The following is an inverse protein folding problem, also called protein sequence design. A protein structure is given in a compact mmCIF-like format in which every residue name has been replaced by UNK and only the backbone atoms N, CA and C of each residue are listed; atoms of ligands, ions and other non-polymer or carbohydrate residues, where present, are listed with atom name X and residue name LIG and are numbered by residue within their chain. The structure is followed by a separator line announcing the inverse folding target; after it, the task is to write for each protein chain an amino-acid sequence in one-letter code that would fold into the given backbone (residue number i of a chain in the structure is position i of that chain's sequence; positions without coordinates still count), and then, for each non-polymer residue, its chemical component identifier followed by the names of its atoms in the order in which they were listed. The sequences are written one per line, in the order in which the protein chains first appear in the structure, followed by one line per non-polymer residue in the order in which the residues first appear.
data_IF_411072978773
#
_entry.id   IF_411072978773
#
_cell.length_a   1.000
_cell.length_b   1.000
_cell.length_c   1.000
_cell.angle_alpha   90.00
_cell.angle_beta   90.00
_cell.angle_gamma   90.00
#
_symmetry.space_group_name_H-M   'P 1'
#
loop_
_entity.id
_entity.type
_entity.pdbx_description
1 polymer ?
#
# COMPACT_ATOMS: atom_id res chain seq x y z
N UNK A 1 -1.10 -1.20 -7.69
CA UNK A 1 -0.77 -0.94 -6.18
C UNK A 1 -2.18 -0.87 -5.75
N UNK A 2 -3.01 -0.35 -5.56
CA UNK A 2 -4.10 -0.91 -4.93
C UNK A 2 -4.87 -2.04 -4.94
N UNK A 3 -5.06 -2.89 -5.79
CA UNK A 3 -5.66 -4.29 -6.12
C UNK A 3 -3.93 -5.22 -5.18
N UNK A 4 -3.02 -4.64 -5.40
CA UNK A 4 -1.99 -5.60 -4.59
C UNK A 4 -2.32 -5.92 -3.22
N UNK A 5 -2.38 -3.96 -2.83
CA UNK A 5 -2.47 -3.80 -1.24
C UNK A 5 -3.59 -4.23 -0.77
N UNK A 6 -4.83 -4.06 -1.35
CA UNK A 6 -6.16 -4.68 -1.00
C UNK A 6 -5.86 -6.02 -1.03
N UNK A 7 -5.28 -7.21 -2.02
CA UNK A 7 -5.58 -8.30 -2.30
C UNK A 7 -4.41 -8.85 -1.28
N UNK A 8 -3.33 -8.31 -0.43
CA UNK A 8 -2.43 -8.79 0.48
C UNK A 8 -3.28 -8.68 1.58
N UNK A 9 -3.62 -7.94 2.04
CA UNK A 9 -4.77 -7.38 3.56
C UNK A 9 -5.53 -8.38 3.38
N UNK A 10 -6.52 -8.27 2.32
CA UNK A 10 -7.56 -9.24 2.92
C UNK A 10 -6.77 -11.04 2.99
N UNK A 11 -5.62 -11.44 1.95
CA UNK A 11 -5.47 -12.81 2.73
C UNK A 11 -4.85 -12.90 4.10
N UNK A 12 -3.66 -12.37 4.58
CA UNK A 12 -3.55 -11.69 5.59
C UNK A 12 -4.73 -12.12 6.34
N UNK A 13 -5.09 -11.08 6.53
CA UNK A 13 -6.60 -10.96 7.01
C UNK A 13 -7.70 -11.92 7.01
N UNK A 14 -8.19 -12.31 6.01
CA UNK A 14 -9.09 -13.81 6.42
C UNK A 14 -8.75 -15.05 5.93
N UNK A 15 -7.28 -14.88 5.26
CA UNK A 15 -7.18 -16.32 4.91
C UNK A 15 -6.29 -16.84 6.07
N UNK A 16 -5.73 -15.98 6.65
CA UNK A 16 -4.20 -16.22 7.57
C UNK A 16 -4.85 -15.99 9.19
N UNK A 17 -5.80 -15.14 9.71
CA UNK A 17 -6.34 -15.14 10.49
C UNK A 17 -5.78 -14.01 11.36
N UNK A 18 -4.94 -13.09 10.58
CA UNK A 18 -3.70 -12.05 11.14
C UNK A 18 -4.81 -10.63 10.88
N UNK A 19 -4.43 -9.90 12.47
CA UNK A 19 -4.54 -8.09 12.48
C UNK A 19 -4.30 -7.56 11.87
N UNK A 20 -4.99 -6.66 10.58
CA UNK A 20 -4.29 -6.22 9.74
C UNK A 20 -5.02 -4.82 10.00
N UNK A 21 -4.15 -3.66 9.58
CA UNK A 21 -4.57 -2.22 9.94
C UNK A 21 -4.54 -1.70 8.02
N UNK A 22 -5.34 -1.45 7.30
CA UNK A 22 -4.91 -0.95 6.01
C UNK A 22 -5.13 0.60 6.07
N UNK A 23 -4.25 1.26 5.55
CA UNK A 23 -4.27 2.58 5.47
C UNK A 23 -4.22 3.28 3.72
N UNK A 24 -4.99 4.18 3.12
CA UNK A 24 -5.12 4.65 2.22
C UNK A 24 -4.43 6.04 2.08
N UNK A 25 -3.50 6.04 1.61
CA UNK A 25 -2.73 7.36 1.25
C UNK A 25 -2.78 7.83 -0.02
N UNK A 26 -3.32 7.34 -0.76
CA UNK A 26 -4.26 7.83 -2.17
C UNK A 26 -5.15 8.71 -2.18
N UNK A 27 -5.56 10.12 -2.30
CA UNK A 27 -6.47 10.91 -3.04
C UNK A 27 -7.26 10.55 -3.26
N UNK A 28 -7.38 9.72 -4.11
CA UNK A 28 -8.62 9.05 -4.96
C UNK A 28 -9.19 8.01 -3.98
N UNK A 29 -9.09 7.90 -2.88
CA UNK A 29 -9.46 6.33 -2.52
C UNK A 29 -9.78 5.53 -2.68
N UNK A 30 -9.33 4.58 -3.49
CA UNK A 30 -9.91 3.73 -4.14
C UNK A 30 -9.73 2.27 -3.14
N UNK A 31 -8.65 2.05 -2.41
CA UNK A 31 -8.75 1.24 -1.28
C UNK A 31 -9.61 1.83 -0.08
N UNK A 32 -10.26 2.72 0.20
CA UNK A 32 -11.36 3.28 0.52
C UNK A 32 -12.72 2.62 0.20
N UNK A 33 -12.67 3.00 -1.01
CA UNK A 33 -13.92 2.47 -1.52
C UNK A 33 -14.36 1.02 -1.48
N UNK A 34 -13.00 0.55 -1.89
CA UNK A 34 -12.81 -1.06 -1.99
C UNK A 34 -13.62 -1.83 -0.77
N UNK A 35 -13.53 -1.11 0.43
CA UNK A 35 -13.42 -2.15 1.83
C UNK A 35 -14.47 -0.75 2.59
N UNK A 36 -15.28 -0.19 1.55
CA UNK A 36 -16.44 0.76 2.57
C UNK A 36 -16.23 1.52 3.03
N UNK A 37 -14.96 2.10 3.56
CA UNK A 37 -14.82 3.45 4.16
C UNK A 37 -14.90 4.41 3.57
N UNK A 38 -14.79 4.75 2.44
CA UNK A 38 -14.66 6.03 1.77
C UNK A 38 -15.69 7.23 2.26
N UNK A 39 -15.53 8.08 3.15
CA UNK A 39 -16.16 9.53 3.40
C UNK A 39 -15.63 10.64 2.52
N UNK A 40 -15.59 11.46 2.15
CA UNK A 40 -14.87 12.60 1.59
C UNK A 40 -14.76 13.48 2.42
N UNK A 41 -16.13 14.03 3.57
CA UNK A 41 -16.13 14.95 4.63
C UNK A 41 -15.46 14.14 5.94
N UNK A 42 -15.74 12.95 5.53
CA UNK A 42 -14.88 11.96 7.46
C UNK A 42 -13.85 12.54 7.57
N UNK A 43 -13.11 11.49 8.76
CA UNK A 43 -11.99 11.21 9.30
C UNK A 43 -11.22 10.16 9.06
N UNK A 44 -9.61 10.47 8.93
CA UNK A 44 -9.16 9.71 8.00
C UNK A 44 -7.79 9.78 8.11
N UNK A 45 -6.57 9.54 6.94
CA UNK A 45 -5.62 9.96 7.25
C UNK A 45 -5.51 11.05 7.28
N UNK A 46 -5.79 12.50 6.56
CA UNK A 46 -5.99 13.69 6.98
C UNK A 46 -6.00 14.13 8.33
N UNK A 47 -6.38 13.70 9.20
CA UNK A 47 -6.64 13.70 10.48
C UNK A 47 -5.33 13.02 11.53
N UNK A 48 -4.92 12.19 11.02
CA UNK A 48 -4.12 11.42 11.03
C UNK A 48 -2.48 11.72 11.43
N UNK A 49 -2.49 12.58 9.73
CA UNK A 49 -1.46 13.82 9.59
C UNK A 49 -0.97 14.96 10.07
N UNK A 50 -2.19 15.57 10.25
CA UNK A 50 -2.40 17.00 10.58
C UNK A 50 -3.30 17.14 11.85
N UNK A 51 -3.13 16.28 13.14
CA UNK A 51 -3.78 16.40 14.39
C UNK A 51 -4.80 17.74 14.36
N UNK A 52 -4.88 18.94 13.60
CA UNK A 52 -5.59 20.12 13.59
C UNK A 52 -6.55 20.67 12.65
N UNK A 53 -6.53 20.25 11.64
CA UNK A 53 -6.85 20.77 9.94
C UNK A 53 -7.91 20.77 9.71
N UNK A 54 -9.05 19.83 9.89
CA UNK A 54 -10.21 19.86 9.37
C UNK A 54 -11.61 19.85 9.94
N UNK A 55 -11.74 19.75 11.75
CA UNK A 55 -13.10 19.61 12.42
C UNK A 55 -12.96 19.15 13.71
N UNK A 56 -11.46 20.20 14.09
CA UNK A 56 -11.97 21.12 15.42
C UNK A 56 -11.06 20.02 16.30
N UNK A 57 -10.42 18.62 16.56
CA UNK A 57 -9.95 17.91 17.76
C UNK A 57 -8.62 17.33 17.68
N UNK A 58 -8.07 17.15 18.65
CA UNK A 58 -6.71 16.04 18.82
C UNK A 58 -7.67 14.85 18.90
N UNK A 59 -7.34 14.34 17.77
CA UNK A 59 -7.57 12.74 17.75
C UNK A 59 -6.44 11.55 18.27
N UNK A 60 -6.99 10.92 18.71
CA UNK A 60 -6.01 9.66 19.25
C UNK A 60 -6.07 9.11 18.19
N UNK A 61 -4.91 8.08 17.25
CA UNK A 61 -4.90 7.08 16.47
C UNK A 61 -6.11 6.00 16.15
N UNK A 62 -6.34 5.53 17.26
CA UNK A 62 -7.63 4.85 17.54
C UNK A 62 -8.91 5.00 17.44
N UNK A 63 -9.31 6.18 17.52
CA UNK A 63 -10.33 7.70 16.69
C UNK A 63 -10.54 6.96 15.63
N UNK A 64 -9.62 7.19 14.98
CA UNK A 64 -9.34 7.29 13.64
C UNK A 64 -9.77 6.40 12.84
N UNK A 65 -9.67 4.94 13.45
CA UNK A 65 -9.50 3.20 12.77
C UNK A 65 -11.47 3.24 12.89
N UNK A 66 -11.95 2.70 11.64
CA UNK A 66 -13.02 2.34 11.10
C UNK A 66 -13.08 0.64 11.02
N UNK A 67 -13.92 -0.28 11.39
CA UNK A 67 -14.15 -1.40 11.52
C UNK A 67 -14.45 -1.48 9.79
N UNK A 68 -13.92 -2.83 9.11
CA UNK A 68 -14.74 -3.32 7.66
C UNK A 68 -15.37 -3.94 8.02
N UNK A 69 -16.46 -4.48 6.54
CA UNK A 69 -17.16 -5.86 6.68
C UNK A 69 -15.98 -7.14 6.92
N UNK A 70 -14.73 -6.95 7.23
CA UNK A 70 -13.66 -8.23 7.59
C UNK A 70 -13.44 -8.05 8.76
N UNK A 71 -13.53 -9.71 9.28
CA UNK A 71 -13.69 -9.97 10.52
C UNK A 71 -12.28 -9.56 11.24
N UNK A 72 -10.96 -9.34 10.76
CA UNK A 72 -9.74 -8.79 10.77
C UNK A 72 -9.05 -8.21 10.08
N UNK A 73 -10.08 -7.42 9.30
CA UNK A 73 -9.12 -5.98 8.61
C UNK A 73 -9.81 -4.70 9.59
N UNK A 74 -9.46 -3.83 9.60
CA UNK A 74 -10.07 -2.36 10.28
C UNK A 74 -9.04 -1.20 8.98
N UNK A 75 -9.55 -0.28 9.12
CA UNK A 75 -9.10 0.79 7.80
C UNK A 75 -8.90 2.37 9.01
N UNK A 76 -7.89 2.76 8.52
CA UNK A 76 -7.70 4.23 8.31
C UNK A 76 -8.19 4.85 7.13
N UNK A 77 -8.77 5.04 6.48
CA UNK A 77 -9.44 5.64 5.39
C UNK A 77 -8.93 7.21 4.54
N UNK A 78 -8.85 7.29 3.39
CA UNK A 78 -8.23 8.06 3.03
C UNK A 78 -9.95 9.55 3.10
N UNK A 79 -9.82 10.66 2.71
CA UNK A 79 -10.77 11.16 2.91
C UNK A 79 -10.70 12.56 1.83
N UNK A 80 -11.37 13.68 1.52
CA UNK A 80 -11.25 14.76 0.72
C UNK A 80 -10.36 16.00 0.54
N UNK A 81 -9.56 15.80 2.55
CA UNK A 81 -8.77 16.57 2.74
C UNK A 81 -7.84 16.29 2.36
N UNK A 82 -7.16 15.26 2.49
CA UNK A 82 -5.80 14.24 2.14
C UNK A 82 -4.86 15.35 1.04
N UNK A 83 -5.56 15.77 0.10
CA UNK A 83 -4.16 16.95 -1.03
C UNK A 83 -4.35 18.19 -0.27
N UNK A 84 -5.21 18.69 0.60
CA UNK A 84 -4.84 19.54 1.07
C UNK A 84 -3.57 19.25 2.48
N UNK A 85 -4.36 18.33 2.81
CA UNK A 85 -3.25 17.97 3.91
C UNK A 85 -1.45 17.66 3.65
N UNK A 86 -1.24 17.16 2.24
CA UNK A 86 -0.11 17.26 1.60
C UNK A 86 0.56 18.60 1.28
N UNK A 87 -0.18 19.71 1.03
CA UNK A 87 0.23 20.58 0.72
C UNK A 87 0.71 21.37 1.89
N UNK A 88 -0.33 21.21 3.52
CA UNK A 88 -0.08 21.65 4.31
C UNK A 88 1.07 21.60 4.85
N UNK A 89 1.63 20.36 5.41
CA UNK A 89 2.65 19.57 5.63
C UNK A 89 3.63 20.28 4.73
N UNK A 90 4.04 19.68 3.58
CA UNK A 90 5.04 20.69 2.83
C UNK A 90 4.85 22.05 3.35
N UNK A 91 4.15 23.18 3.40
CA UNK A 91 4.31 24.41 4.04
C UNK A 91 4.66 24.92 4.86
N UNK A 92 4.43 24.18 6.06
CA UNK A 92 4.49 24.49 7.81
C UNK A 92 5.89 24.13 7.91
N UNK A 93 6.79 23.12 7.14
CA UNK A 93 8.45 23.17 7.73
C UNK A 93 8.36 22.94 9.29
N UNK A 94 7.28 21.98 9.63
CA UNK A 94 7.50 21.79 11.31
C UNK A 94 8.59 20.28 11.45
N UNK A 95 9.40 20.15 12.49
CA UNK A 95 10.37 18.89 13.15
C UNK A 95 10.03 17.59 12.40
N UNK A 96 8.65 17.42 13.04
CA UNK A 96 8.59 15.79 12.91
C UNK A 96 7.52 15.80 11.83
N UNK A 97 7.28 16.85 10.60
CA UNK A 97 6.41 16.91 10.00
C UNK A 97 6.47 15.29 8.60
N UNK A 98 7.96 14.65 8.75
CA UNK A 98 8.25 12.99 7.98
C UNK A 98 7.85 12.32 8.34
N UNK A 99 7.92 12.09 9.91
CA UNK A 99 7.33 11.37 10.68
C UNK A 99 6.29 10.73 11.71
N UNK A 100 5.38 11.69 11.31
CA UNK A 100 3.62 11.55 11.74
C UNK A 100 3.29 10.44 12.10
N UNK A 101 3.59 10.00 10.80
CA UNK A 101 2.56 8.65 10.45
C UNK A 101 3.47 7.37 11.68
N UNK A 102 4.42 7.12 11.68
CA UNK A 102 5.57 6.79 12.81
C UNK A 102 5.15 6.63 13.87
N UNK A 103 4.66 8.39 13.99
CA UNK A 103 4.70 8.67 15.71
C UNK A 103 2.95 8.04 16.31
N UNK A 104 2.47 8.01 14.74
CA UNK A 104 0.59 7.98 15.05
C UNK A 104 0.17 6.60 15.26
N UNK A 105 1.08 5.58 14.12
CA UNK A 105 1.04 4.40 14.30
C UNK A 105 1.53 3.81 16.03
N UNK A 106 2.58 4.23 16.40
CA UNK A 106 3.36 3.63 17.49
C UNK A 106 2.09 3.70 18.93
N UNK A 107 1.13 4.64 18.57
CA UNK A 107 -0.20 4.08 19.61
C UNK A 107 -0.77 2.97 19.42
N UNK A 108 -1.03 2.27 18.15
CA UNK A 108 -2.08 1.04 18.43
C UNK A 108 -0.74 -0.11 17.41
N UNK A 109 0.35 0.23 17.70
CA UNK A 109 1.09 -1.18 17.52
C UNK A 109 0.74 -2.58 18.23
N UNK A 110 0.58 -2.51 19.08
CA UNK A 110 0.22 -3.81 19.52
C UNK A 110 -1.03 -4.50 19.58
N UNK A 111 -1.84 -3.30 18.69
CA UNK A 111 -3.47 -4.33 17.93
C UNK A 111 -3.28 -5.35 16.75
N UNK A 112 -2.03 -4.57 16.06
CA UNK A 112 -2.02 -5.09 14.87
C UNK A 112 -0.80 -6.22 14.41
N UNK A 113 -0.70 -7.07 13.38
CA UNK A 113 -0.11 -7.44 13.36
C UNK A 113 1.22 -7.18 11.94
N UNK A 114 -0.35 -6.76 11.18
CA UNK A 114 0.64 -5.94 9.34
C UNK A 114 -0.22 -4.44 9.78
N UNK A 115 0.57 -3.84 9.15
CA UNK A 115 0.01 -2.61 8.45
C UNK A 115 0.10 -2.54 6.90
N UNK A 116 -0.86 -2.32 6.28
CA UNK A 116 -1.02 -2.16 4.84
C UNK A 116 -1.28 -1.22 4.46
N UNK A 117 -0.61 -0.37 3.85
CA UNK A 117 -0.50 1.39 3.21
C UNK A 117 -0.37 1.43 1.77
N UNK A 118 -1.85 1.64 0.92
CA UNK A 118 -1.84 1.87 -0.06
C UNK A 118 -1.53 3.51 -0.62
N UNK A 119 -0.38 3.37 -1.50
CA UNK A 119 0.07 4.81 -1.71
C UNK A 119 -0.25 5.32 -2.89
N UNK A 120 0.03 6.69 -3.25
CA UNK A 120 -0.22 7.32 -4.20
C UNK A 120 0.74 7.32 -4.94
N UNK A 121 1.02 7.95 -6.43
CA UNK A 121 2.00 7.80 -7.69
C UNK A 121 3.09 8.68 -7.39
N UNK A 122 2.86 10.00 -6.96
CA UNK A 122 3.70 10.66 -6.54
C UNK A 122 4.63 11.10 -5.76
N UNK A 123 5.91 11.33 -5.24
CA UNK A 123 6.45 11.29 -4.37
C UNK A 123 6.00 13.30 -3.15
N UNK A 124 4.71 12.20 -2.88
CA UNK A 124 4.26 13.59 -1.87
C UNK A 124 4.61 13.45 -0.32
N UNK A 125 4.45 14.46 0.36
CA UNK A 125 4.80 14.48 1.96
C UNK A 125 3.74 13.31 2.51
N UNK A 126 2.63 13.07 2.50
CA UNK A 126 1.95 11.91 2.47
C UNK A 126 2.75 10.59 2.52
N UNK A 127 3.05 10.29 0.85
CA UNK A 127 3.95 8.92 0.92
C UNK A 127 5.16 8.59 1.11
N UNK A 128 5.46 9.96 1.78
CA UNK A 128 7.13 10.30 2.39
C UNK A 128 6.82 9.28 3.75
N UNK A 129 5.65 10.44 4.57
CA UNK A 129 5.20 9.53 5.77
C UNK A 129 5.25 7.98 5.78
N UNK A 130 4.21 7.55 4.85
CA UNK A 130 4.25 6.16 4.59
C UNK A 130 5.35 5.63 4.27
N UNK A 131 6.89 5.60 3.40
CA UNK A 131 7.85 5.32 3.14
C UNK A 131 8.67 5.38 4.82
N UNK A 132 8.66 6.35 5.19
CA UNK A 132 9.14 6.51 6.40
C UNK A 132 8.90 5.39 7.85
N UNK A 133 7.38 4.91 7.54
CA UNK A 133 7.13 4.30 8.70
C UNK A 133 7.13 2.71 8.39
N UNK A 134 7.34 2.37 7.21
CA UNK A 134 7.48 0.89 6.15
C UNK A 134 9.11 0.23 6.78
N UNK A 135 8.59 -0.64 7.06
CA UNK A 135 10.02 -2.42 7.16
C UNK A 135 9.87 -2.53 5.27
N UNK A 136 8.66 -2.94 4.44
CA UNK A 136 8.62 -3.37 3.47
C UNK A 136 7.87 -2.53 2.56
N UNK A 137 8.96 -2.19 1.51
CA UNK A 137 8.21 -1.56 0.36
C UNK A 137 8.27 -2.55 -0.98
N UNK A 138 6.85 -2.61 -1.01
CA UNK A 138 6.52 -3.43 -2.07
C UNK A 138 6.03 -2.75 -3.33
N UNK A 139 6.71 -2.95 -4.48
CA UNK A 139 6.33 -2.29 -5.88
C UNK A 139 6.21 -2.95 -7.35
N UNK A 140 4.87 -3.17 -7.07
CA UNK A 140 4.33 -3.91 -8.93
C UNK A 140 4.77 -3.24 -10.23
N UNK A 141 5.65 -4.03 -10.78
CA UNK A 141 5.85 -3.82 -11.68
C UNK A 141 5.57 -4.44 -13.00
N UNK A 142 5.06 -3.49 -14.07
CA UNK A 142 4.17 -4.58 -15.15
C UNK A 142 5.56 -3.86 -16.33
N UNK A 143 5.08 -5.09 -17.27
CA UNK A 143 6.17 -5.00 -18.53
C UNK A 143 6.03 -3.48 -19.52
N UNK A 144 7.05 -3.01 -19.92
CA UNK A 144 6.77 -1.44 -20.31
C UNK A 144 8.35 -0.95 -20.21
N UNK A 145 8.58 -0.17 -21.46
CA UNK A 145 9.68 0.78 -22.09
C UNK A 145 10.45 1.43 -21.03
N UNK A 146 9.44 2.20 -19.75
CA UNK A 146 9.87 2.87 -18.89
C UNK A 146 10.32 2.40 -17.73
N UNK A 147 9.57 0.84 -17.19
CA UNK A 147 9.93 0.37 -15.95
C UNK A 147 11.25 0.54 -15.54
N UNK A 148 11.95 0.38 -16.49
CA UNK A 148 13.75 0.44 -15.98
C UNK A 148 13.68 1.72 -14.72
N UNK A 149 13.90 2.35 -16.07
CA UNK A 149 14.09 3.76 -15.68
C UNK A 149 13.03 4.46 -14.03
N UNK A 150 11.83 3.65 -14.01
CA UNK A 150 11.17 3.92 -13.05
C UNK A 150 11.19 2.85 -11.74
N UNK A 151 11.77 1.99 -11.74
CA UNK A 151 12.70 1.10 -11.06
C UNK A 151 13.99 1.58 -10.30
N UNK A 152 14.63 1.98 -11.14
CA UNK A 152 15.61 2.68 -10.57
C UNK A 152 15.73 4.46 -9.73
N UNK A 153 14.64 5.19 -10.44
CA UNK A 153 14.32 6.26 -9.17
C UNK A 153 13.82 5.83 -8.54
N UNK A 154 12.73 4.54 -8.09
CA UNK A 154 12.42 4.29 -6.96
C UNK A 154 13.18 3.57 -6.08
N UNK A 155 14.34 3.01 -6.31
CA UNK A 155 15.12 2.79 -5.49
C UNK A 155 16.28 3.36 -4.80
N UNK A 156 16.86 4.14 -6.19
CA UNK A 156 17.46 5.77 -5.95
C UNK A 156 16.59 6.75 -4.59
N UNK A 157 15.42 6.68 -4.79
CA UNK A 157 14.11 7.32 -3.36
C UNK A 157 14.24 6.77 -2.33
N UNK A 158 14.48 5.26 -2.23
CA UNK A 158 14.17 4.80 -1.00
C UNK A 158 15.78 4.50 -0.34
N UNK A 159 16.62 4.48 -0.73
CA UNK A 159 18.14 4.81 -0.42
C UNK A 159 18.39 6.19 0.16
N UNK A 160 17.60 7.24 -0.58
CA UNK A 160 17.78 8.57 0.13
C UNK A 160 17.02 8.85 1.57
N UNK A 161 15.95 7.85 1.65
CA UNK A 161 14.94 7.69 2.89
C UNK A 161 15.75 6.39 4.26
N UNK A 162 16.61 6.03 2.93
CA UNK A 162 17.60 5.14 4.36
C UNK A 162 18.58 6.24 5.41
N UNK A 163 18.62 7.13 5.08
CA UNK A 163 19.00 8.28 6.39
C UNK A 163 18.05 7.88 7.83
N UNK A 164 16.94 8.87 7.21
CA UNK A 164 16.00 8.25 8.12
C UNK A 164 14.95 7.31 9.22
N UNK A 165 15.45 6.47 7.80
CA UNK A 165 14.56 4.76 7.72
C UNK A 165 15.53 4.00 7.17
N UNK A 166 16.58 3.52 8.28
CA UNK A 166 17.99 2.60 7.88
C UNK A 166 17.38 1.21 7.80
N UNK A 167 16.28 0.71 8.26
CA UNK A 167 15.98 -0.75 7.88
C UNK A 167 14.86 -0.88 6.72
N UNK A 168 14.57 0.13 6.04
CA UNK A 168 13.85 0.04 4.64
C UNK A 168 14.21 -0.76 3.73
N UNK A 169 13.57 -1.83 3.49
CA UNK A 169 13.89 -2.89 2.02
C UNK A 169 12.85 -2.51 1.22
N UNK A 170 13.16 -2.83 0.23
CA UNK A 170 12.18 -2.49 -1.20
C UNK A 170 12.23 -4.09 -1.91
N UNK A 171 10.86 -4.48 -2.69
CA UNK A 171 10.95 -5.46 -2.85
C UNK A 171 9.91 -5.30 -4.17
N UNK A 172 10.12 -5.57 -5.62
CA UNK A 172 9.52 -5.75 -6.47
C UNK A 172 8.26 -7.44 -6.81
N UNK A 173 7.45 -7.17 -7.00
CA UNK A 173 6.19 -7.85 -7.71
C UNK A 173 5.86 -7.56 -9.35
N UNK A 174 6.52 -8.68 -10.20
CA UNK A 174 5.77 -8.52 -11.22
C UNK A 174 4.58 -8.45 -11.58
N UNK A 175 3.81 -7.47 -12.17
CA UNK A 175 2.22 -7.67 -12.11
C UNK A 175 1.99 -7.88 -13.71
N UNK A 176 0.35 -8.38 -14.53
CA UNK A 176 0.38 -8.18 -15.91
C UNK A 176 0.91 -9.39 -16.57
N UNK A 177 1.57 -10.08 -15.77
CA UNK A 177 1.99 -10.79 -16.81
C UNK A 177 1.87 -12.17 -17.70
N UNK A 178 2.15 -11.91 -18.69
CA UNK A 178 1.20 -12.44 -20.12
C UNK A 178 2.42 -13.77 -20.35
N UNK A 179 1.61 -14.89 -21.35
CA UNK A 179 2.30 -15.72 -21.85
C UNK A 179 2.66 -15.35 -23.31
N UNK A 180 3.71 -14.53 -23.52
CA UNK A 180 3.97 -13.32 -24.59
C UNK A 180 5.99 -13.72 -24.32
N UNK A 181 6.18 -13.49 -25.75
CA UNK A 181 7.84 -13.58 -25.59
C UNK A 181 8.52 -12.13 -24.72
N UNK A 182 8.12 -11.23 -24.95
CA UNK A 182 8.34 -10.07 -24.33
C UNK A 182 8.28 -10.26 -22.92
N UNK A 183 7.10 -10.97 -22.15
CA UNK A 183 6.72 -10.85 -20.88
C UNK A 183 7.86 -11.57 -20.42
N UNK A 184 7.73 -12.75 -21.14
CA UNK A 184 8.98 -13.43 -20.52
C UNK A 184 10.51 -12.68 -20.51
N UNK A 185 10.99 -12.25 -21.40
CA UNK A 185 12.35 -11.60 -21.64
C UNK A 185 12.32 -10.91 -20.53
N UNK A 186 11.08 -10.37 -20.05
CA UNK A 186 11.14 -9.13 -19.40
C UNK A 186 11.03 -9.69 -17.81
N UNK A 187 10.62 -10.55 -17.27
CA UNK A 187 10.63 -11.72 -16.23
C UNK A 187 11.90 -12.13 -16.08
N UNK A 188 12.46 -12.39 -16.64
CA UNK A 188 14.17 -13.19 -17.14
C UNK A 188 14.98 -11.61 -16.70
N UNK A 189 14.77 -10.47 -17.26
CA UNK A 189 15.68 -9.54 -17.11
C UNK A 189 15.54 -8.47 -15.78
N UNK A 190 14.51 -9.03 -14.98
CA UNK A 190 14.03 -8.60 -13.86
C UNK A 190 14.93 -9.21 -12.48
N UNK A 191 14.92 -11.00 -13.08
CA UNK A 191 15.10 -11.78 -12.23
C UNK A 191 16.59 -11.86 -12.12
N UNK A 192 17.63 -11.69 -13.04
CA UNK A 192 19.00 -12.07 -13.18
C UNK A 192 19.58 -10.71 -13.80
N UNK A 193 19.01 -9.14 -14.11
CA UNK A 193 19.90 -8.64 -15.01
C UNK A 193 19.71 -6.90 -13.77
N UNK A 194 18.46 -6.96 -13.32
CA UNK A 194 17.89 -5.98 -12.92
C UNK A 194 18.70 -5.71 -11.26
N UNK A 195 19.22 -6.69 -10.91
CA UNK A 195 19.56 -6.47 -9.56
C UNK A 195 18.66 -5.97 -8.33
N UNK A 196 17.23 -6.43 -9.25
CA UNK A 196 16.67 -5.90 -7.85
C UNK A 196 15.96 -6.95 -6.86
N UNK A 197 15.68 -6.71 -5.41
CA UNK A 197 14.79 -8.04 -4.90
C UNK A 197 13.80 -8.20 -5.70
N UNK A 198 13.04 -9.16 -6.05
CA UNK A 198 11.76 -9.47 -6.75
C UNK A 198 11.24 -10.71 -5.81
N UNK A 199 9.90 -10.79 -5.89
CA UNK A 199 9.27 -11.70 -6.15
C UNK A 199 9.09 -13.16 -6.65
N UNK A 200 9.21 -14.59 -6.23
CA UNK A 200 9.38 -15.09 -7.09
C UNK A 200 8.03 -15.79 -7.78
N UNK A 201 6.65 -15.17 -7.52
CA UNK A 201 5.21 -15.32 -7.93
C UNK A 201 5.26 -13.92 -8.68
N UNK A 202 5.09 -14.52 -10.15
CA UNK A 202 4.58 -12.94 -10.40
C UNK A 202 2.95 -12.68 -11.03
N UNK A 203 2.49 -11.98 -10.64
CA UNK A 203 0.96 -11.89 -10.73
C UNK A 203 0.49 -11.74 -12.29
N UNK A 204 -0.09 -12.91 -12.90
CA UNK A 204 -0.69 -13.24 -13.94
C UNK A 204 -1.77 -11.89 -14.41
N UNK A 205 -1.95 -11.90 -15.66
CA UNK A 205 -3.12 -10.68 -16.18
C UNK A 205 -4.30 -11.46 -16.62
N UNK A 206 -5.19 -10.87 -15.91
CA UNK A 206 -6.64 -11.18 -15.81
C UNK A 206 -7.69 -10.39 -15.86
N UNK A 207 -8.53 -10.67 -16.91
CA UNK A 207 -9.81 -9.08 -16.73
C UNK A 207 -10.61 -9.48 -15.75
N UNK A 208 -10.42 -10.50 -14.93
CA UNK A 208 -11.25 -10.44 -13.56
C UNK A 208 -10.89 -9.63 -12.61
N UNK A 209 -9.56 -9.09 -12.52
CA UNK A 209 -9.05 -7.79 -12.27
C UNK A 209 -9.87 -6.63 -12.55
N UNK A 210 -10.36 -6.29 -13.62
CA UNK A 210 -10.61 -4.71 -13.55
C UNK A 210 -12.65 -5.39 -13.51
N UNK A 211 -13.09 -6.22 -13.52
CA UNK A 211 -14.47 -6.41 -12.81
C UNK A 211 -14.45 -6.49 -11.24
N UNK A 212 -13.37 -7.38 -10.75
CA UNK A 212 -13.06 -6.66 -9.52
C UNK A 212 -13.36 -5.38 -8.77
N UNK A 213 -12.29 -4.47 -9.58
CA UNK A 213 -12.86 -3.39 -9.60
C UNK A 213 -13.55 -2.05 -9.50
N UNK A 214 -13.98 -2.33 -11.17
CA UNK A 214 -15.38 -2.01 -11.21
C UNK A 214 -16.39 -2.26 -10.32
N UNK A 215 -16.28 -3.49 -9.69
CA UNK A 215 -17.53 -3.69 -8.71
C UNK A 215 -17.66 -3.37 -7.10
N UNK A 216 -16.38 -2.66 -6.83
CA UNK A 216 -15.24 -2.18 -5.63
C UNK A 216 -15.53 -3.50 -4.70
N UNK A 217 -14.95 -4.50 -4.73
CA UNK A 217 -14.99 -5.52 -3.86
C UNK A 217 -13.25 -5.90 -4.26
N UNK A 218 -12.56 -6.43 -3.16
CA UNK A 218 -11.36 -7.20 -2.97
C UNK A 218 -11.54 -8.65 -3.85
N UNK A 219 -10.43 -8.02 -4.68
CA UNK A 219 -10.21 -9.86 -5.81
C UNK A 219 -10.19 -10.82 -5.03
N UNK A 220 -9.57 -11.55 -3.89
CA UNK A 220 -9.81 -12.91 -3.56
C UNK A 220 -11.26 -12.77 -2.91
N UNK A 221 -12.02 -11.70 -2.59
CA UNK A 221 -13.39 -11.74 -2.21
C UNK A 221 -14.27 -12.31 -3.65
N UNK A 222 -14.23 -11.35 -4.30
CA UNK A 222 -14.88 -11.49 -6.03
C UNK A 222 -14.75 -13.20 -6.82
N UNK A 223 -13.44 -13.52 -6.59
CA UNK A 223 -12.94 -14.27 -7.46
C UNK A 223 -11.57 -15.66 -6.87
N UNK A 224 -12.77 -15.51 -5.93
CA UNK A 224 -11.84 -16.86 -4.67
C UNK A 224 -10.99 -18.16 -5.37
N UNK A 225 -11.20 -18.65 -6.30
CA UNK A 225 -10.58 -19.74 -6.81
C UNK A 225 -9.58 -19.15 -8.06
N UNK A 226 -9.82 -17.28 -8.41
CA UNK A 226 -9.15 -16.82 -9.93
C UNK A 226 -8.05 -17.14 -9.88
N UNK A 227 -7.02 -17.20 -11.02
CA UNK A 227 -5.78 -16.91 -11.28
C UNK A 227 -4.89 -16.31 -10.17
N UNK A 228 -5.46 -15.25 -10.30
CA UNK A 228 -5.04 -13.66 -9.91
C UNK A 228 -4.80 -13.72 -8.11
N UNK A 229 -5.99 -14.39 -7.99
CA UNK A 229 -5.97 -14.67 -6.17
C UNK A 229 -4.95 -15.74 -5.89
N UNK A 230 -4.85 -17.06 -6.72
CA UNK A 230 -4.03 -18.05 -6.37
C UNK A 230 -2.12 -17.08 -6.68
N UNK A 231 -1.74 -16.28 -7.24
CA UNK A 231 -1.19 -15.61 -7.26
C UNK A 231 -0.65 -14.83 -6.12
N UNK A 232 -1.35 -13.65 -5.80
CA UNK A 232 -1.56 -13.28 -4.36
C UNK A 232 -1.61 -13.96 -3.38
N UNK A 233 -1.89 -15.52 -2.87
CA UNK A 233 -1.71 -16.47 -2.31
C UNK A 233 0.10 -16.16 -1.57
N UNK A 234 0.32 -17.39 -2.89
CA UNK A 234 1.79 -17.51 -3.23
C UNK A 234 2.32 -16.40 -2.69
N UNK A 235 2.10 -15.28 -2.75
CA UNK A 235 3.04 -14.13 -2.40
C UNK A 235 2.45 -13.62 -0.85
N UNK A 236 1.59 -13.90 -0.40
CA UNK A 236 1.56 -13.71 1.08
C UNK A 236 2.19 -14.72 1.64
N UNK A 237 2.32 -16.01 1.02
CA UNK A 237 3.12 -17.19 1.64
C UNK A 237 4.42 -16.78 1.80
N UNK A 238 5.09 -16.07 0.75
CA UNK A 238 6.53 -15.83 0.49
C UNK A 238 7.23 -14.50 1.47
N UNK A 239 5.95 -13.93 1.56
CA UNK A 239 5.95 -12.52 2.43
C UNK A 239 5.86 -12.89 4.11
N UNK A 240 5.35 -13.96 4.25
CA UNK A 240 5.21 -15.09 6.18
C UNK A 240 6.55 -15.75 6.03
N UNK A 241 7.18 -16.08 5.38
CA UNK A 241 8.28 -16.68 5.32
C UNK A 241 9.41 -16.22 5.62
N UNK A 242 9.31 -14.67 5.10
CA UNK A 242 10.23 -13.56 5.40
C UNK A 242 10.65 -13.01 6.60
N UNK A 243 9.29 -13.13 7.22
CA UNK A 243 9.16 -12.14 9.08
C UNK A 243 9.03 -13.72 9.88
#
# INVERSE_FOLDING_TARGET
KTTTADSIAYILGEEHEKRVLVLDGDPQGDTSKTFGCYEPEGIGMSELLERHVCVGGDYHTSELIKATEYSHIDMIPANGYLMKTDMNLLMKQEENQVTRLRDALTEVSGAYDYCICDCGRLLDMVVINILLSASLVIAPVKVGGYENEALHNLEEQVENLREFNPEIRIKGIMTMRQKNKPSLEFEEWLREASGFDMFITPVRRSIVVEKATIGMTVLPKFSRNGIVTQDYREIVRELLEEV
#
